data_IF_181617010639
#
_entry.id   IF_181617010639
#
_cell.length_a   1.000
_cell.length_b   1.000
_cell.length_c   1.000
_cell.angle_alpha   90.00
_cell.angle_beta   90.00
_cell.angle_gamma   90.00
#
_symmetry.space_group_name_H-M   'P 1'
#
loop_
_entity.id
_entity.type
_entity.pdbx_description
1 polymer ?
#
# COMPACT_ATOMS: atom_id res chain seq x y z
N UNK A 1 -25.27 57.64 53.43
CA UNK A 1 -24.59 57.34 52.15
C UNK A 1 -23.83 56.05 52.60
N UNK A 2 -23.43 54.91 52.67
CA UNK A 2 -22.71 53.76 52.20
C UNK A 2 -23.26 53.14 50.80
N UNK A 3 -21.80 53.12 49.73
CA UNK A 3 -22.04 52.28 48.46
C UNK A 3 -21.31 51.23 48.86
N UNK A 4 -21.97 50.26 48.77
CA UNK A 4 -21.54 48.72 48.10
C UNK A 4 -20.90 48.72 47.21
N UNK A 5 -19.51 48.53 47.27
CA UNK A 5 -18.98 48.32 45.93
C UNK A 5 -18.96 46.44 45.49
N UNK A 6 -19.76 45.62 44.68
CA UNK A 6 -19.64 44.48 44.36
C UNK A 6 -18.76 44.00 43.49
N UNK A 7 -17.50 43.31 43.63
CA UNK A 7 -16.27 43.02 43.26
C UNK A 7 -16.68 42.16 42.40
N UNK A 8 -17.18 41.63 41.26
CA UNK A 8 -17.45 41.01 40.16
C UNK A 8 -15.92 39.58 39.82
N UNK A 9 -15.58 38.93 40.41
CA UNK A 9 -14.33 38.38 40.08
C UNK A 9 -14.82 36.93 38.91
N UNK A 10 -14.50 37.07 38.03
CA UNK A 10 -14.72 36.64 36.53
C UNK A 10 -13.29 35.58 36.77
N UNK A 11 -14.04 34.32 36.87
CA UNK A 11 -13.34 33.43 36.64
C UNK A 11 -12.64 32.71 35.53
N UNK A 12 -11.90 32.96 35.06
CA UNK A 12 -11.30 33.09 33.31
C UNK A 12 -10.93 31.23 33.65
N UNK A 13 -11.74 30.01 33.22
CA UNK A 13 -11.44 28.94 33.65
C UNK A 13 -10.67 28.69 31.92
N UNK A 14 -9.41 28.17 32.23
CA UNK A 14 -8.65 27.84 31.09
C UNK A 14 -8.83 26.72 30.61
N UNK A 15 -9.59 26.35 28.96
CA UNK A 15 -9.49 24.50 28.74
C UNK A 15 -8.37 24.75 28.30
N UNK A 16 -7.78 23.21 29.06
CA UNK A 16 -6.84 22.29 28.31
C UNK A 16 -7.24 21.61 27.14
N UNK A 17 -6.72 22.19 25.69
CA UNK A 17 -7.30 21.24 24.60
C UNK A 17 -6.01 19.83 24.81
N UNK A 18 -6.41 19.09 24.88
CA UNK A 18 -5.82 17.60 25.25
C UNK A 18 -5.68 17.13 23.38
N UNK A 19 -4.55 17.36 22.80
CA UNK A 19 -4.59 16.61 21.28
C UNK A 19 -4.18 15.42 21.26
N UNK A 20 -5.33 14.35 21.17
CA UNK A 20 -4.95 12.65 20.96
C UNK A 20 -3.80 13.21 19.58
N UNK A 21 -3.05 12.72 19.69
CA UNK A 21 -2.33 11.77 18.32
C UNK A 21 -3.38 10.69 17.72
N UNK A 22 -3.53 11.38 16.30
CA UNK A 22 -4.37 10.33 15.33
C UNK A 22 -3.08 8.86 15.25
N UNK A 23 -4.08 7.40 15.14
CA UNK A 23 -3.63 6.89 15.11
C UNK A 23 -2.89 6.37 13.71
N UNK A 24 -1.63 6.40 13.17
CA UNK A 24 -0.79 6.28 12.09
C UNK A 24 -1.67 5.25 11.17
N UNK A 25 -1.52 5.96 9.72
CA UNK A 25 -1.89 4.79 8.76
C UNK A 25 -0.97 3.36 8.68
N UNK A 26 -1.60 2.18 8.75
CA UNK A 26 -1.03 0.89 9.05
C UNK A 26 -1.01 -0.03 7.88
N UNK A 27 -0.20 -0.74 7.70
CA UNK A 27 -0.91 -2.08 7.29
C UNK A 27 -0.01 -3.01 7.33
N UNK A 28 -0.89 -4.05 7.63
CA UNK A 28 -0.47 -5.33 8.04
C UNK A 28 -0.79 -6.82 6.66
N UNK A 29 -0.18 -7.93 7.10
CA UNK A 29 -0.35 -9.20 6.20
C UNK A 29 -0.18 -10.49 7.12
N UNK A 30 -1.09 -11.42 6.83
CA UNK A 30 -0.84 -12.38 7.08
C UNK A 30 0.63 -13.09 6.65
N UNK A 31 0.78 -13.00 5.56
CA UNK A 31 1.40 -13.44 4.43
C UNK A 31 2.59 -12.62 4.79
N UNK A 32 2.94 -11.73 4.91
CA UNK A 32 4.38 -11.41 5.75
C UNK A 32 4.14 -10.85 7.22
N UNK A 33 4.84 -12.04 7.65
CA UNK A 33 4.90 -11.73 8.88
C UNK A 33 5.99 -12.17 9.46
N UNK A 34 6.31 -12.08 11.04
CA UNK A 34 7.82 -12.65 12.06
C UNK A 34 9.24 -11.72 11.05
N UNK A 35 10.06 -13.06 10.72
CA UNK A 35 11.31 -12.53 9.72
C UNK A 35 10.93 -11.31 8.59
N UNK A 36 9.56 -11.89 7.93
CA UNK A 36 9.25 -10.81 6.81
C UNK A 36 10.30 -11.46 5.67
N UNK A 37 10.28 -12.64 5.65
CA UNK A 37 11.08 -13.54 4.65
C UNK A 37 9.24 -14.05 3.73
N UNK A 38 9.67 -13.93 2.44
CA UNK A 38 8.43 -14.63 1.24
C UNK A 38 8.28 -15.89 1.34
N UNK A 39 7.48 -16.53 1.31
CA UNK A 39 6.53 -18.01 1.63
C UNK A 39 6.70 -18.02 0.08
N UNK A 40 7.04 -19.22 -0.16
CA UNK A 40 7.11 -20.08 -1.54
C UNK A 40 5.48 -19.70 -2.53
N UNK A 41 4.88 -19.64 -1.54
CA UNK A 41 3.28 -18.75 -2.38
C UNK A 41 3.77 -17.47 -3.09
N UNK A 42 4.68 -16.80 -2.41
CA UNK A 42 4.49 -15.20 -3.24
C UNK A 42 5.83 -15.23 -3.82
N UNK A 43 6.68 -16.71 -4.40
CA UNK A 43 7.61 -16.92 -5.26
C UNK A 43 6.86 -16.64 -6.54
N UNK A 44 7.57 -16.15 -7.78
CA UNK A 44 7.23 -16.31 -9.13
C UNK A 44 7.15 -17.82 -9.36
N UNK A 45 6.47 -18.05 -10.51
CA UNK A 45 6.06 -19.20 -11.29
C UNK A 45 6.80 -19.06 -12.96
N UNK A 46 7.89 -19.29 -12.86
CA UNK A 46 8.49 -19.00 -14.31
C UNK A 46 9.94 -18.19 -14.00
N UNK A 47 10.53 -18.46 -15.09
CA UNK A 47 11.78 -17.61 -15.52
C UNK A 47 12.90 -18.45 -14.20
N UNK A 48 12.62 -19.90 -14.01
CA UNK A 48 13.52 -21.25 -12.98
C UNK A 48 12.80 -21.16 -11.77
N UNK A 49 11.80 -20.20 -11.23
CA UNK A 49 11.49 -20.05 -10.00
C UNK A 49 10.49 -20.87 -10.29
N UNK A 50 9.64 -21.70 -9.36
CA UNK A 50 8.96 -22.32 -8.99
C UNK A 50 7.90 -22.39 -7.95
N UNK A 51 7.20 -20.96 -7.64
CA UNK A 51 6.59 -20.43 -6.66
C UNK A 51 4.89 -20.44 -6.94
N UNK A 52 3.73 -20.12 -5.85
CA UNK A 52 3.02 -20.06 -5.62
C UNK A 52 2.34 -18.91 -6.95
N UNK A 53 2.92 -18.03 -6.88
CA UNK A 53 2.96 -16.71 -8.21
C UNK A 53 1.59 -16.38 -6.99
N UNK A 54 1.07 -16.21 -6.01
CA UNK A 54 0.03 -15.77 -5.65
C UNK A 54 0.35 -14.13 -4.69
N UNK A 55 -0.55 -13.24 -5.24
CA UNK A 55 0.07 -12.31 -3.93
C UNK A 55 -0.68 -12.45 -2.56
N UNK A 56 0.17 -11.71 -1.66
CA UNK A 56 0.07 -11.89 -0.18
C UNK A 56 -1.27 -10.74 0.18
N UNK A 57 -2.12 -11.28 1.23
CA UNK A 57 -3.35 -10.90 1.53
C UNK A 57 -2.47 -9.74 2.47
N UNK A 58 -3.43 -8.68 2.27
CA UNK A 58 -3.06 -7.09 2.70
C UNK A 58 -4.40 -6.90 3.69
N UNK A 59 -3.89 -6.25 4.73
CA UNK A 59 -5.07 -5.06 5.68
C UNK A 59 -4.38 -4.29 5.92
N UNK A 60 -5.21 -2.42 5.75
CA UNK A 60 -4.67 -1.39 6.13
C UNK A 60 -5.82 -0.92 7.90
N UNK A 61 -5.61 0.08 8.01
CA UNK A 61 -5.98 0.66 9.02
C UNK A 61 -5.33 1.89 9.41
N UNK A 62 -6.75 3.15 10.11
CA UNK A 62 -7.08 4.41 10.13
C UNK A 62 -5.89 5.58 8.75
N UNK A 63 -6.79 5.12 7.33
CA UNK A 63 -6.70 5.90 6.79
C UNK A 63 -7.04 7.39 6.38
N UNK A 64 -5.75 8.52 6.10
CA UNK A 64 -5.70 9.55 6.58
C UNK A 64 -7.30 10.41 5.94
N UNK A 65 -7.78 11.15 6.77
CA UNK A 65 -9.43 11.93 6.13
C UNK A 65 -8.88 12.76 4.39
N UNK A 66 -10.14 12.31 4.00
CA UNK A 66 -10.34 12.60 2.23
C UNK A 66 -9.51 11.72 1.86
N UNK A 67 -9.26 10.34 2.23
CA UNK A 67 -8.77 9.14 1.52
C UNK A 67 -10.36 9.11 0.50
N UNK A 68 -10.35 8.83 -0.77
CA UNK A 68 -10.92 8.29 -1.59
C UNK A 68 -11.19 7.35 -2.54
N UNK A 69 -10.01 7.04 -2.74
CA UNK A 69 -9.45 5.21 -3.27
C UNK A 69 -7.65 5.12 -2.74
N UNK A 70 -7.90 3.78 -2.84
CA UNK A 70 -6.16 3.07 -2.70
C UNK A 70 -5.62 3.18 -3.83
N UNK A 71 -4.40 2.24 -3.64
CA UNK A 71 -3.84 1.86 -4.96
C UNK A 71 -2.64 0.92 -3.93
N UNK A 72 -1.99 0.01 -4.51
CA UNK A 72 -1.22 -1.10 -3.94
C UNK A 72 -0.30 -1.43 -4.99
N UNK A 73 1.40 -0.93 -4.09
CA UNK A 73 2.20 -1.36 -5.36
C UNK A 73 3.02 -2.70 -4.51
N UNK A 74 3.71 -3.60 -5.75
CA UNK A 74 5.19 -4.26 -4.86
C UNK A 74 5.96 -3.88 -5.76
N UNK A 75 7.07 -3.59 -5.32
CA UNK A 75 8.18 -2.94 -5.89
C UNK A 75 9.65 -3.48 -5.63
N UNK A 76 10.74 -4.24 -6.23
CA UNK A 76 12.30 -5.01 -5.62
C UNK A 76 12.65 -3.60 -6.38
N UNK A 77 13.72 -2.76 -5.38
CA UNK A 77 14.71 -1.92 -5.92
C UNK A 77 15.83 -2.81 -6.23
N UNK A 78 15.91 -3.81 -5.82
CA UNK A 78 17.12 -4.19 -5.72
C UNK A 78 17.27 -5.42 -7.03
N UNK A 79 16.59 -5.46 -7.63
CA UNK A 79 16.40 -6.02 -9.07
C UNK A 79 17.57 -5.04 -10.03
N UNK A 80 18.63 -5.82 -10.61
CA UNK A 80 19.34 -5.36 -11.21
C UNK A 80 19.61 -4.63 -12.49
N UNK A 81 18.39 -3.37 -12.90
CA UNK A 81 17.62 -3.74 -13.87
C UNK A 81 17.85 -1.96 -14.56
N UNK A 82 18.37 -1.40 -13.23
CA UNK A 82 18.54 0.32 -13.60
C UNK A 82 17.50 0.96 -12.95
N UNK A 83 16.09 0.34 -13.14
CA UNK A 83 15.27 0.74 -12.98
C UNK A 83 14.41 -0.32 -11.62
N UNK A 84 14.82 -0.93 -10.85
CA UNK A 84 14.26 -1.91 -10.22
C UNK A 84 13.21 -2.90 -11.16
N UNK A 85 12.26 -3.63 -10.57
CA UNK A 85 11.40 -4.43 -10.70
C UNK A 85 9.81 -4.24 -10.20
N UNK A 86 9.19 -3.93 -11.17
CA UNK A 86 7.74 -3.49 -10.52
C UNK A 86 6.61 -4.88 -10.91
N UNK A 87 6.70 -5.35 -9.07
CA UNK A 87 6.17 -7.06 -9.07
C UNK A 87 4.40 -6.69 -9.33
N UNK A 88 3.76 -6.02 -9.15
CA UNK A 88 2.13 -5.34 -9.27
C UNK A 88 2.30 -3.80 -9.05
N UNK A 89 1.08 -3.29 -9.68
CA UNK A 89 0.40 -2.34 -9.32
C UNK A 89 -0.86 -2.59 -9.42
N UNK A 90 -1.85 -1.75 -8.79
CA UNK A 90 -3.22 -2.09 -8.53
C UNK A 90 -3.71 -0.28 -7.99
N UNK A 91 -4.54 0.43 -8.90
CA UNK A 91 -5.68 1.29 -8.17
C UNK A 91 -7.04 1.24 -8.29
N UNK A 92 -7.29 2.40 -7.95
CA UNK A 92 -9.08 2.47 -8.14
C UNK A 92 -9.12 1.71 -6.84
N UNK A 93 -8.86 1.23 -6.23
CA UNK A 93 -9.71 0.47 -4.98
C UNK A 93 -10.32 1.44 -4.17
N UNK A 94 -12.05 0.76 -3.78
CA UNK A 94 -12.72 2.16 -3.74
C UNK A 94 -12.36 2.56 -1.77
N UNK A 95 -12.48 3.35 -1.41
CA UNK A 95 -12.20 3.94 -0.04
C UNK A 95 -12.74 3.19 0.90
N UNK A 96 -13.92 2.45 1.18
CA UNK A 96 -14.05 1.23 1.88
C UNK A 96 -13.45 -0.03 1.82
N UNK A 97 -12.76 -0.70 1.17
CA UNK A 97 -11.76 -1.45 1.04
C UNK A 97 -10.77 -1.50 2.18
N UNK A 98 -10.89 -2.50 3.26
CA UNK A 98 -9.43 -2.22 3.92
C UNK A 98 -8.62 -3.63 4.16
N UNK A 99 -9.04 -4.32 2.86
CA UNK A 99 -8.22 -5.74 2.83
C UNK A 99 -8.75 -6.47 1.65
N UNK A 100 -7.30 -6.81 0.78
CA UNK A 100 -6.92 -7.70 -0.30
C UNK A 100 -7.07 -8.91 0.28
N UNK A 101 -8.05 -9.96 0.08
CA UNK A 101 -7.39 -11.42 0.18
C UNK A 101 -6.02 -12.09 -0.63
N UNK A 102 -5.61 -12.71 0.34
CA UNK A 102 -4.53 -13.58 -0.96
C UNK A 102 -4.74 -13.97 -2.51
N UNK A 103 -4.01 -13.60 -3.15
CA UNK A 103 -4.41 -13.88 -4.91
C UNK A 103 -5.20 -12.92 -5.03
N UNK A 104 -5.66 -11.64 -4.59
CA UNK A 104 -6.14 -10.34 -5.35
C UNK A 104 -5.42 -10.30 -6.34
N UNK A 105 -4.28 -10.14 -6.47
CA UNK A 105 -3.37 -9.59 -7.64
C UNK A 105 -3.62 -11.21 -8.83
N UNK A 106 -4.24 -11.86 -8.78
CA UNK A 106 -4.57 -13.15 -10.46
C UNK A 106 -5.10 -12.08 -11.05
N UNK A 107 -4.04 -12.55 -12.19
CA UNK A 107 -4.51 -11.88 -13.69
C UNK A 107 -6.13 -11.66 -14.23
N UNK A 108 -6.98 -12.72 -13.38
CA UNK A 108 -8.03 -12.86 -14.05
C UNK A 108 -9.20 -11.72 -13.15
N UNK A 109 -8.54 -11.17 -12.53
CA UNK A 109 -8.66 -10.07 -11.21
C UNK A 109 -10.11 -10.52 -10.38
N UNK A 110 -10.96 -11.64 -10.67
CA UNK A 110 -11.88 -12.24 -9.47
C UNK A 110 -11.95 -11.72 -8.07
N UNK A 111 -10.82 -11.38 -7.65
CA UNK A 111 -11.20 -11.36 -5.82
C UNK A 111 -11.47 -9.94 -5.64
N UNK A 112 -10.98 -9.19 -6.90
CA UNK A 112 -10.48 -7.69 -6.98
C UNK A 112 -11.95 -6.78 -6.74
N UNK A 113 -11.89 -6.27 -6.12
CA UNK A 113 -13.53 -5.17 -5.91
C UNK A 113 -13.66 -4.49 -7.40
N UNK A 114 -14.97 -4.43 -8.43
CA UNK A 114 -15.56 -4.02 -9.11
C UNK A 114 -14.74 -2.72 -9.53
N UNK A 115 -14.14 -2.25 -10.55
CA UNK A 115 -13.74 -0.97 -11.03
C UNK A 115 -12.12 -0.53 -10.43
N UNK A 116 -11.70 -1.43 -9.71
CA UNK A 116 -9.85 -1.83 -9.47
C UNK A 116 -9.27 -2.35 -11.10
N UNK A 117 -8.26 -1.69 -11.40
CA UNK A 117 -7.74 -1.88 -12.60
C UNK A 117 -5.90 -2.11 -11.86
N UNK A 118 -5.63 -3.31 -12.76
CA UNK A 118 -4.36 -3.70 -12.48
C UNK A 118 -3.33 -3.22 -13.98
N UNK A 119 -2.06 -2.55 -13.43
CA UNK A 119 -1.41 -1.96 -14.45
C UNK A 119 -0.15 -2.67 -15.01
N UNK A 120 -0.07 -2.76 -16.08
CA UNK A 120 1.28 -3.94 -16.50
C UNK A 120 2.22 -4.11 -15.51
N UNK A 121 2.68 -5.22 -15.14
CA UNK A 121 3.80 -5.66 -14.55
C UNK A 121 5.06 -5.37 -15.35
N UNK A 122 6.36 -5.67 -14.70
CA UNK A 122 7.36 -5.88 -15.90
C UNK A 122 7.72 -7.35 -16.00
N UNK A 123 7.03 -8.32 -15.80
CA UNK A 123 6.84 -9.74 -16.47
C UNK A 123 6.18 -9.45 -17.71
N UNK A 124 5.23 -8.53 -17.90
CA UNK A 124 4.76 -8.24 -19.12
C UNK A 124 3.12 -8.05 -18.97
N UNK A 125 2.80 -8.25 -18.10
CA UNK A 125 1.38 -8.63 -18.13
C UNK A 125 0.69 -7.73 -16.42
N UNK A 126 -0.58 -7.64 -16.32
CA UNK A 126 -1.73 -7.06 -15.48
C UNK A 126 -1.76 -8.39 -14.63
N UNK A 127 -1.00 -7.86 -13.17
CA UNK A 127 -1.17 -8.67 -12.00
C UNK A 127 0.01 -8.71 -11.34
N UNK A 128 -0.41 -9.59 -10.33
CA UNK A 128 1.23 -9.65 -9.24
C UNK A 128 1.74 -10.91 -10.58
N UNK A 129 3.09 -10.81 -9.73
CA UNK A 129 4.15 -11.53 -10.03
C UNK A 129 5.13 -11.43 -9.40
N UNK A 130 5.14 -12.45 -8.59
CA UNK A 130 6.21 -13.20 -7.29
C UNK A 130 7.20 -13.14 -7.66
N UNK A 131 8.44 -13.06 -5.96
CA UNK A 131 9.66 -12.78 -6.07
C UNK A 131 10.52 -14.23 -6.97
N UNK A 132 11.58 -13.50 -8.21
CA UNK A 132 12.63 -14.68 -8.71
C UNK A 132 14.15 -14.08 -8.66
N UNK A 133 14.78 -13.49 -7.61
CA UNK A 133 15.71 -12.90 -7.60
C UNK A 133 17.00 -13.57 -8.84
N UNK A 134 18.20 -13.63 -8.72
CA UNK A 134 19.14 -14.19 -9.61
C UNK A 134 19.63 -15.30 -8.28
N UNK A 135 19.77 -16.52 -9.05
CA UNK A 135 20.64 -17.37 -7.95
C UNK A 135 21.67 -16.98 -7.56
N UNK A 136 22.21 -17.17 -5.84
CA UNK A 136 23.04 -16.43 -5.32
C UNK A 136 23.14 -14.92 -4.85
N UNK A 137 22.68 -14.35 -5.32
CA UNK A 137 22.26 -12.94 -5.25
C UNK A 137 22.13 -12.36 -3.94
N UNK A 138 22.32 -11.43 -3.31
CA UNK A 138 22.08 -11.03 -2.00
C UNK A 138 20.47 -11.14 -1.60
N UNK A 139 19.95 -11.30 -0.45
CA UNK A 139 18.59 -10.94 -0.05
C UNK A 139 17.73 -9.70 -0.75
N UNK A 140 17.04 -9.99 -2.10
CA UNK A 140 16.14 -8.66 -2.53
C UNK A 140 14.95 -8.26 -1.57
N UNK A 141 14.88 -7.28 -1.64
CA UNK A 141 13.53 -6.66 -0.59
C UNK A 141 12.64 -6.24 -1.84
N UNK A 142 11.23 -6.60 -1.17
CA UNK A 142 9.59 -6.50 -1.81
C UNK A 142 9.02 -5.85 -0.89
N UNK A 143 8.82 -4.53 -1.55
CA UNK A 143 8.47 -2.68 -0.86
C UNK A 143 6.52 -3.10 -1.30
N UNK A 144 5.80 -4.09 -0.29
CA UNK A 144 4.63 -3.83 -0.52
C UNK A 144 3.68 -2.61 -0.31
N UNK A 145 3.24 -1.72 -0.93
CA UNK A 145 3.15 -0.34 -0.25
C UNK A 145 1.03 -0.15 -0.77
N UNK A 146 0.68 0.56 0.02
CA UNK A 146 -0.38 1.08 0.46
C UNK A 146 -0.56 2.22 0.16
N UNK A 147 -0.88 2.86 -1.09
CA UNK A 147 -0.96 4.68 -0.40
C UNK A 147 -2.96 4.47 -0.72
N UNK A 148 -3.03 5.75 0.03
CA UNK A 148 -3.92 6.57 0.04
C UNK A 148 -4.20 7.46 -0.55
N UNK A 149 -5.50 7.57 -1.87
CA UNK A 149 -5.34 8.93 -2.81
C UNK A 149 -6.44 9.82 -2.30
N UNK A 150 -6.16 11.49 -2.58
CA UNK A 150 -7.53 12.58 -2.76
C UNK A 150 -8.64 12.37 -3.96
N UNK A 151 -8.25 11.18 -4.51
CA UNK A 151 -8.98 11.16 -6.01
C UNK A 151 -10.09 9.94 -5.95
N UNK A 152 -10.37 9.45 -6.25
CA UNK A 152 -11.76 8.51 -6.48
C UNK A 152 -10.75 7.44 -7.99
N UNK A 153 -10.60 7.36 -8.98
CA UNK A 153 -9.84 7.59 -10.20
C UNK A 153 -8.90 8.02 -10.84
N UNK A 154 -7.60 6.82 -10.70
CA UNK A 154 -6.26 7.00 -11.66
C UNK A 154 -6.92 6.79 -13.08
N UNK A 155 -6.71 7.95 -14.14
CA UNK A 155 -6.71 7.61 -15.37
C UNK A 155 -5.92 6.54 -15.82
N UNK A 156 -6.17 4.75 -14.82
CA UNK A 156 -4.91 4.03 -15.71
C UNK A 156 -5.30 3.02 -16.44
N UNK A 157 -4.85 1.94 -17.56
CA UNK A 157 -5.52 0.84 -17.76
C UNK A 157 -4.56 -0.24 -17.65
N UNK A 158 -5.10 -1.46 -18.43
CA UNK A 158 -4.29 -2.59 -17.75
C UNK A 158 -2.55 -2.38 -18.44
N UNK A 159 -2.82 -1.49 -19.45
CA UNK A 159 -1.35 -1.62 -20.25
C UNK A 159 -0.05 -0.09 -19.76
N UNK A 160 -0.54 0.62 -18.70
CA UNK A 160 -0.39 1.50 -18.03
C UNK A 160 0.80 0.73 -16.75
N UNK A 161 2.21 1.05 -17.32
CA UNK A 161 3.49 0.96 -16.41
C UNK A 161 3.61 1.02 -14.96
N UNK A 162 4.36 0.30 -14.63
CA UNK A 162 4.26 0.54 -13.15
C UNK A 162 4.88 2.00 -13.17
N UNK A 163 5.62 2.78 -13.80
CA UNK A 163 5.92 3.84 -13.56
C UNK A 163 5.01 5.09 -13.76
N UNK A 164 4.07 4.73 -15.12
CA UNK A 164 2.97 5.58 -15.55
C UNK A 164 2.17 5.57 -14.01
N UNK A 165 1.62 4.25 -13.62
CA UNK A 165 0.62 4.41 -12.36
C UNK A 165 1.69 4.97 -10.98
N UNK A 166 3.28 4.62 -10.69
CA UNK A 166 3.31 5.65 -9.55
C UNK A 166 3.44 7.03 -10.12
N UNK A 167 3.76 7.85 -11.21
CA UNK A 167 3.76 8.90 -11.73
C UNK A 167 2.11 9.66 -10.76
N UNK A 168 1.20 8.97 -11.62
CA UNK A 168 -0.49 9.55 -10.86
C UNK A 168 -0.67 9.24 -9.60
N UNK A 169 -0.14 7.58 -9.26
CA UNK A 169 -0.32 7.67 -8.18
C UNK A 169 0.59 8.55 -6.36
N UNK A 170 1.96 9.47 -6.95
CA UNK A 170 2.37 10.16 -6.53
C UNK A 170 2.35 11.77 -6.52
N UNK A 171 0.83 12.25 -7.46
CA UNK A 171 0.59 13.27 -7.24
C UNK A 171 -0.97 13.64 -6.66
N UNK A 172 -1.13 12.37 -6.77
CA UNK A 172 -2.66 12.30 -5.37
C UNK A 172 -2.68 11.54 -4.33
N UNK A 173 -1.28 11.20 -4.00
CA UNK A 173 -0.94 10.67 -2.12
C UNK A 173 -0.99 11.15 -1.29
N UNK A 174 -1.91 11.10 -0.10
CA UNK A 174 -2.20 11.77 0.98
C UNK A 174 -1.46 11.02 1.94
N UNK A 175 -1.18 9.86 1.69
CA UNK A 175 -0.17 9.07 3.40
C UNK A 175 0.29 7.38 2.55
N UNK A 176 1.06 6.90 3.44
CA UNK A 176 1.60 5.76 2.60
C UNK A 176 1.60 4.72 3.66
N UNK A 177 2.17 2.92 3.45
CA UNK A 177 1.97 2.55 4.53
C UNK A 177 2.51 1.18 3.47
N UNK A 178 4.01 0.73 4.46
CA UNK A 178 4.46 -0.07 3.59
C UNK A 178 4.93 -1.40 4.31
N UNK A 179 4.90 -2.39 3.93
CA UNK A 179 5.68 -3.83 4.61
C UNK A 179 6.90 -4.06 3.15
N UNK A 180 8.02 -4.17 3.72
CA UNK A 180 9.16 -5.34 3.40
C UNK A 180 9.35 -6.03 3.81
N UNK A 181 9.50 -7.20 2.80
CA UNK A 181 9.88 -8.50 3.01
C UNK A 181 11.08 -8.76 1.85
N UNK A 182 11.57 -9.98 2.16
CA UNK A 182 13.12 -10.23 1.55
C UNK A 182 12.71 -11.89 1.21
N UNK A 183 13.35 -11.90 0.13
CA UNK A 183 13.54 -13.70 -0.42
C UNK A 183 15.08 -13.36 -0.94
N UNK A 184 15.66 -14.35 -1.31
CA UNK A 184 17.01 -15.05 -1.96
C UNK A 184 16.49 -16.26 -2.50
N UNK A 185 17.65 -16.95 -3.86
CA UNK A 185 17.48 -17.95 -4.51
C UNK A 185 18.72 -18.62 -3.85
#
# INVERSE_FOLDING_TARGET
MKKHSVIAIAALTAMSFQVFAATPFSMTSRDISGERRLAPQQVFEGFGCHGGNTSPQLAWKNPPAGTKSFAVTVYDPDAPTGSGWWHWTVANIPANTMTLPADAGNPNGEKLPAGVVQGRNDFGYSGFGGACPPAGDKPHRYQVTVWALDVDTLPVDKNASGALVGFMINSHTLAKAQLTATYSR
#
